data_IF_982746610532
#
_entry.id   IF_982746610532
#
_cell.length_a   1.000
_cell.length_b   1.000
_cell.length_c   1.000
_cell.angle_alpha   90.00
_cell.angle_beta   90.00
_cell.angle_gamma   90.00
#
_symmetry.space_group_name_H-M   'P 1'
#
loop_
_entity.id
_entity.type
_entity.pdbx_description
1 polymer ?
#
# COMPACT_ATOMS: atom_id res chain seq x y z
N UNK A 1 6.84 1.86 -10.70
CA UNK A 1 7.88 1.76 -9.63
C UNK A 1 8.67 3.36 -9.17
N UNK A 2 7.98 4.13 -8.28
CA UNK A 2 7.78 5.32 -7.53
C UNK A 2 8.73 5.01 -6.17
N UNK A 3 9.45 4.50 -5.80
CA UNK A 3 9.97 3.73 -4.82
C UNK A 3 9.20 3.81 -3.40
N UNK A 4 9.56 4.38 -2.60
CA UNK A 4 8.93 4.77 -1.04
C UNK A 4 7.09 5.23 -1.43
N UNK A 5 6.80 5.90 -2.99
CA UNK A 5 5.46 6.22 -2.65
C UNK A 5 4.77 5.13 -3.22
N UNK A 6 5.11 3.98 -3.66
CA UNK A 6 4.33 3.18 -4.77
C UNK A 6 3.27 2.85 -3.85
N UNK A 7 3.71 2.14 -2.74
CA UNK A 7 1.88 1.97 -1.68
C UNK A 7 1.07 2.56 -1.31
N UNK A 8 1.47 3.87 -0.99
CA UNK A 8 0.35 5.06 -0.86
C UNK A 8 -0.36 5.38 -2.18
N UNK A 9 0.74 5.48 -3.68
CA UNK A 9 -0.18 5.92 -4.44
C UNK A 9 -0.76 4.49 -4.70
N UNK A 10 -0.86 3.49 -5.28
CA UNK A 10 -1.63 1.99 -5.17
C UNK A 10 -2.99 1.93 -4.11
N UNK A 11 -2.55 2.43 -2.97
CA UNK A 11 -3.81 2.57 -1.66
C UNK A 11 -4.87 3.27 -2.53
N UNK A 12 -4.42 4.62 -2.88
CA UNK A 12 -5.62 5.59 -3.56
C UNK A 12 -6.08 5.21 -4.60
N UNK A 13 -5.28 4.92 -5.24
CA UNK A 13 -5.66 4.46 -6.50
C UNK A 13 -6.91 3.41 -6.53
N UNK A 14 -6.54 2.18 -5.44
CA UNK A 14 -7.64 1.42 -5.81
C UNK A 14 -8.49 1.76 -5.05
N UNK A 15 -9.01 3.04 -3.95
CA UNK A 15 -9.78 3.15 -3.30
C UNK A 15 -10.48 4.27 -3.85
N UNK A 16 -10.01 4.95 -5.23
CA UNK A 16 -10.75 6.00 -6.39
C UNK A 16 -11.14 4.88 -7.18
N UNK A 17 -10.85 3.82 -7.65
CA UNK A 17 -11.33 2.83 -8.78
C UNK A 17 -12.32 2.52 -8.14
N UNK A 18 -12.63 2.20 -7.05
CA UNK A 18 -13.69 1.44 -6.50
C UNK A 18 -13.06 0.10 -5.84
N UNK A 19 -11.98 -0.34 -6.46
CA UNK A 19 -11.76 -1.92 -6.16
C UNK A 19 -11.36 -2.08 -4.48
N UNK A 20 -10.98 -1.26 -4.07
CA UNK A 20 -10.99 -1.57 -2.10
C UNK A 20 -12.21 -0.54 -1.85
N UNK A 21 -12.29 -0.55 -0.54
CA UNK A 21 -13.33 -0.26 -0.02
C UNK A 21 -12.72 0.19 1.48
N UNK A 22 -13.03 1.45 2.11
CA UNK A 22 -13.07 1.89 3.51
C UNK A 22 -13.42 0.75 4.41
N UNK A 23 -12.45 0.43 5.06
CA UNK A 23 -12.67 -0.37 6.30
C UNK A 23 -12.22 -1.70 6.22
N UNK A 24 -11.43 -1.90 4.72
CA UNK A 24 -11.41 -3.38 4.04
C UNK A 24 -9.92 -3.44 5.27
N UNK A 25 -9.65 -5.29 5.69
CA UNK A 25 -8.11 -5.43 6.34
C UNK A 25 -7.45 -5.45 4.88
N UNK A 26 -6.00 -4.86 4.46
CA UNK A 26 -4.74 -4.35 3.54
C UNK A 26 -3.60 -4.98 4.06
N UNK A 27 -2.97 -6.05 3.54
CA UNK A 27 -1.36 -6.01 3.71
C UNK A 27 -0.56 -5.28 2.70
N UNK A 28 0.40 -4.54 3.57
CA UNK A 28 1.61 -3.48 2.45
C UNK A 28 2.48 -4.24 3.17
N UNK A 29 3.35 -4.16 2.04
CA UNK A 29 4.41 -5.04 1.59
C UNK A 29 5.56 -3.86 0.85
N UNK A 30 6.55 -3.53 1.79
CA UNK A 30 7.51 -2.77 0.83
C UNK A 30 9.29 -3.47 1.00
N UNK A 31 9.95 -2.95 -0.20
CA UNK A 31 11.39 -3.99 -0.11
C UNK A 31 12.13 -3.08 -1.32
N UNK A 32 12.66 -2.78 -1.00
CA UNK A 32 13.74 -1.64 -1.83
C UNK A 32 15.46 -1.63 -1.21
N UNK A 33 16.38 -0.10 -2.13
CA UNK A 33 17.78 -0.50 -2.42
C UNK A 33 18.65 -0.46 -0.37
N UNK A 34 19.45 -1.17 -0.74
CA UNK A 34 20.22 -1.77 0.73
C UNK A 34 19.76 -3.43 0.96
N UNK A 35 18.85 -4.11 0.51
CA UNK A 35 18.21 -4.95 1.09
C UNK A 35 17.66 -4.78 2.36
N UNK A 36 16.63 -3.25 2.41
CA UNK A 36 15.32 -3.01 3.66
C UNK A 36 14.15 -3.53 3.13
N UNK A 37 13.69 -3.93 4.06
CA UNK A 37 12.11 -4.24 4.05
C UNK A 37 11.31 -4.10 5.16
N UNK A 38 9.69 -4.37 4.96
CA UNK A 38 8.64 -3.78 6.12
C UNK A 38 7.54 -4.25 5.52
N UNK A 39 6.81 -4.77 6.25
CA UNK A 39 5.66 -5.13 6.08
C UNK A 39 4.08 -4.71 7.37
N UNK A 40 3.48 -4.11 7.02
CA UNK A 40 2.39 -4.15 8.38
C UNK A 40 0.97 -4.42 7.62
N UNK A 41 -0.18 -4.97 8.33
CA UNK A 41 -1.49 -5.32 8.35
C UNK A 41 -2.22 -3.95 9.10
N UNK A 42 -3.19 -3.46 8.06
CA UNK A 42 -3.56 -1.76 8.24
C UNK A 42 -5.38 -1.95 7.62
N UNK A 43 -5.67 -1.11 8.23
CA UNK A 43 -7.15 -0.67 7.99
C UNK A 43 -7.02 0.51 6.89
N UNK A 44 -7.63 0.07 5.68
CA UNK A 44 -7.74 1.28 5.01
C UNK A 44 -9.13 2.37 5.33
N UNK A 45 -8.42 3.83 4.91
CA UNK A 45 -9.22 4.80 5.04
C UNK A 45 -10.54 4.87 4.84
#
# INVERSE_FOLDING_TARGET
>A
NTSAASIPLAANALLESGEAASGQTALFIAFGAGLSYAAQVVTLP
#
